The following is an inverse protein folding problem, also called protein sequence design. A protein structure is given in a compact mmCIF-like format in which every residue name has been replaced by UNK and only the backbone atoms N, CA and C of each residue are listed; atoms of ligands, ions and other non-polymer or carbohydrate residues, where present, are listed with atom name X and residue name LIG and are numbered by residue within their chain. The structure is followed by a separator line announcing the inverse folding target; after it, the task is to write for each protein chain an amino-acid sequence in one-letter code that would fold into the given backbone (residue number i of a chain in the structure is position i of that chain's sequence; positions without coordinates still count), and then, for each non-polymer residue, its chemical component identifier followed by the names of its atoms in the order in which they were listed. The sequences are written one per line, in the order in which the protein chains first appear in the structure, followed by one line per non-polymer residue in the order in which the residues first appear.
data_IF_073177695707
#
_entry.id   IF_073177695707
#
_cell.length_a   1.000
_cell.length_b   1.000
_cell.length_c   1.000
_cell.angle_alpha   90.00
_cell.angle_beta   90.00
_cell.angle_gamma   90.00
#
_symmetry.space_group_name_H-M   'P 1'
#
loop_
_entity.id
_entity.type
_entity.pdbx_description
1 polymer ?
#
# COMPACT_ATOMS: atom_id res chain seq x y z
N UNK A 1 14.95 -28.18 6.43
CA UNK A 1 15.24 -29.65 7.48
C UNK A 1 16.05 -28.78 8.39
N UNK A 2 16.76 -27.16 8.39
CA UNK A 2 17.45 -26.74 9.08
C UNK A 2 16.95 -26.21 10.49
N UNK A 3 15.53 -25.73 10.42
CA UNK A 3 14.48 -25.50 11.35
C UNK A 3 14.71 -26.50 12.54
N UNK A 4 14.51 -27.70 12.49
CA UNK A 4 14.54 -28.47 13.57
C UNK A 4 15.94 -28.87 14.48
N UNK A 5 16.45 -28.93 13.79
CA UNK A 5 17.96 -29.13 14.48
C UNK A 5 18.40 -27.56 15.52
N UNK A 6 18.12 -26.90 15.29
CA UNK A 6 18.16 -25.21 16.15
C UNK A 6 17.54 -25.59 17.66
N UNK A 7 15.79 -25.97 16.84
CA UNK A 7 15.31 -25.93 18.04
C UNK A 7 15.74 -26.73 19.39
N UNK A 8 16.05 -28.31 18.81
CA UNK A 8 16.40 -28.81 19.12
C UNK A 8 17.90 -28.61 20.54
N UNK A 9 18.70 -27.47 19.88
CA UNK A 9 19.60 -27.30 20.12
C UNK A 9 19.34 -26.15 21.90
N UNK A 10 18.66 -25.77 21.29
CA UNK A 10 17.68 -24.24 22.01
C UNK A 10 16.93 -25.21 23.45
N UNK A 11 16.57 -26.47 23.48
CA UNK A 11 15.99 -26.45 24.54
C UNK A 11 16.92 -27.85 25.14
N UNK A 12 17.99 -28.28 24.48
CA UNK A 12 18.67 -28.90 25.57
C UNK A 12 19.42 -27.64 25.88
N UNK A 13 19.91 -26.61 25.56
CA UNK A 13 21.00 -25.30 26.23
C UNK A 13 19.84 -24.47 27.43
N UNK A 14 18.31 -24.65 27.23
CA UNK A 14 17.69 -24.29 28.40
C UNK A 14 17.65 -25.50 29.83
N UNK A 15 17.55 -26.80 28.98
CA UNK A 15 17.28 -27.81 30.15
C UNK A 15 19.18 -27.57 30.97
N UNK A 16 19.53 -27.62 30.27
CA UNK A 16 20.93 -27.21 31.08
C UNK A 16 21.41 -26.29 31.83
N UNK A 17 20.94 -24.97 31.36
CA UNK A 17 20.66 -23.82 32.23
C UNK A 17 20.07 -23.51 33.38
N UNK A 18 18.84 -24.86 33.52
CA UNK A 18 17.68 -24.94 34.27
C UNK A 18 18.69 -26.38 35.44
N UNK A 19 19.26 -27.32 34.82
CA UNK A 19 19.85 -28.15 36.10
C UNK A 19 20.52 -27.67 36.79
N UNK A 20 21.76 -26.37 35.66
CA UNK A 20 22.68 -25.73 36.15
C UNK A 20 22.26 -24.44 37.90
N UNK A 21 21.19 -23.81 37.14
CA UNK A 21 20.47 -23.06 38.42
C UNK A 21 19.86 -23.60 39.70
N UNK A 22 19.51 -24.95 39.32
CA UNK A 22 18.67 -25.74 40.60
C UNK A 22 19.87 -26.53 41.04
N UNK A 23 20.94 -26.78 40.51
CA UNK A 23 22.17 -27.25 41.52
C UNK A 23 22.90 -25.59 42.37
N UNK A 24 22.85 -24.49 41.85
CA UNK A 24 23.21 -23.16 42.21
C UNK A 24 22.68 -23.10 43.18
N UNK A 25 21.42 -23.06 43.49
CA UNK A 25 20.42 -22.85 44.40
C UNK A 25 19.98 -24.07 45.44
N UNK A 26 20.71 -25.31 45.50
CA UNK A 26 21.24 -26.00 46.17
C UNK A 26 21.87 -25.74 47.36
N UNK A 27 23.26 -25.69 46.43
CA UNK A 27 24.55 -25.37 46.95
C UNK A 27 24.31 -24.39 47.75
N UNK A 28 23.49 -23.10 47.48
CA UNK A 28 23.53 -22.03 48.16
C UNK A 28 22.50 -22.18 49.75
N UNK A 29 21.84 -22.96 49.48
CA UNK A 29 20.88 -23.34 50.88
C UNK A 29 22.42 -24.33 51.48
N UNK A 30 23.21 -25.20 51.27
CA UNK A 30 23.62 -26.14 52.22
C UNK A 30 25.27 -25.46 52.74
N UNK A 31 25.69 -24.03 51.85
CA UNK A 31 26.38 -23.16 52.45
C UNK A 31 25.80 -22.29 53.70
N UNK A 32 24.41 -21.88 53.86
CA UNK A 32 23.72 -21.19 54.42
C UNK A 32 23.39 -22.01 55.71
N UNK A 33 22.84 -23.32 55.64
CA UNK A 33 22.61 -24.14 56.78
C UNK A 33 23.70 -24.59 57.52
N UNK A 34 24.78 -24.55 57.10
CA UNK A 34 26.08 -24.89 58.01
C UNK A 34 26.70 -23.51 58.88
N UNK A 35 26.51 -22.32 58.40
CA UNK A 35 26.51 -21.13 59.25
C UNK A 35 25.70 -20.59 60.86
N UNK A 36 24.51 -21.61 60.56
CA UNK A 36 23.49 -21.43 61.86
C UNK A 36 22.66 -20.21 62.11
N UNK A 37 23.52 -18.78 61.43
CA UNK A 37 22.91 -17.71 61.48
C UNK A 37 22.12 -17.45 60.59
N UNK A 38 21.82 -17.62 59.28
CA UNK A 38 22.03 -17.36 58.06
C UNK A 38 20.16 -16.90 57.81
N UNK A 39 19.54 -16.15 57.39
CA UNK A 39 18.13 -15.96 57.09
C UNK A 39 17.55 -16.90 55.67
N UNK A 40 18.54 -17.72 54.99
CA UNK A 40 18.02 -18.17 53.92
C UNK A 40 17.97 -19.97 54.96
N UNK A 41 17.05 -20.26 55.56
CA UNK A 41 16.97 -22.02 56.04
C UNK A 41 16.23 -23.02 55.08
N UNK A 42 15.50 -22.27 54.61
CA UNK A 42 14.84 -23.50 53.41
C UNK A 42 15.19 -23.03 52.15
N UNK A 43 14.37 -24.07 51.21
CA UNK A 43 14.94 -24.44 49.97
C UNK A 43 13.70 -23.14 48.89
N UNK A 44 12.35 -22.51 50.07
CA UNK A 44 11.75 -21.56 49.36
C UNK A 44 12.84 -20.13 50.00
N UNK A 45 13.54 -20.23 50.52
CA UNK A 45 14.73 -18.76 51.30
C UNK A 45 15.54 -18.69 49.78
N UNK A 46 16.05 -19.26 49.57
CA UNK A 46 17.12 -19.73 48.38
C UNK A 46 16.23 -19.57 47.15
N UNK A 47 15.35 -20.05 46.83
CA UNK A 47 14.53 -19.70 45.37
C UNK A 47 14.37 -18.15 45.45
N UNK A 48 13.90 -17.89 46.66
CA UNK A 48 13.19 -16.31 46.78
C UNK A 48 14.30 -15.56 46.62
N UNK A 49 15.47 -15.52 47.20
CA UNK A 49 16.76 -15.13 46.90
C UNK A 49 17.14 -14.84 45.82
N UNK A 50 17.59 -16.58 44.92
CA UNK A 50 17.98 -16.44 43.56
C UNK A 50 16.77 -15.53 42.72
N UNK A 51 15.79 -15.39 42.62
CA UNK A 51 14.54 -15.11 41.70
C UNK A 51 14.75 -13.53 42.10
N UNK A 52 14.88 -12.93 43.28
CA UNK A 52 14.77 -11.42 43.35
C UNK A 52 15.83 -11.00 43.29
N UNK A 53 17.02 -11.72 43.29
CA UNK A 53 18.74 -11.57 42.52
C UNK A 53 18.63 -11.76 41.09
N UNK A 54 18.28 -12.66 40.49
CA UNK A 54 18.01 -12.84 39.40
C UNK A 54 17.02 -11.59 38.33
N UNK A 55 16.31 -11.36 39.35
CA UNK A 55 15.41 -9.93 38.33
C UNK A 55 15.81 -8.60 38.67
N UNK A 56 16.88 -8.13 39.30
CA UNK A 56 17.42 -7.14 39.82
C UNK A 56 16.28 -6.77 40.42
N UNK A 57 15.56 -7.15 41.27
CA UNK A 57 15.02 -6.21 42.70
C UNK A 57 15.74 -6.02 43.71
N UNK A 58 16.33 -6.85 44.21
CA UNK A 58 16.97 -6.64 45.26
C UNK A 58 16.57 -6.21 46.37
N UNK A 59 15.70 -6.97 47.42
CA UNK A 59 15.35 -6.15 48.20
C UNK A 59 16.12 -6.36 49.28
N UNK A 60 16.86 -7.49 49.97
CA UNK A 60 17.99 -7.27 50.73
C UNK A 60 17.25 -7.59 52.21
N UNK A 61 16.03 -7.99 51.97
CA UNK A 61 15.21 -8.82 52.90
C UNK A 61 15.84 -10.31 53.31
N UNK A 62 16.01 -11.09 52.35
CA UNK A 62 17.25 -12.42 52.43
C UNK A 62 18.47 -12.57 51.92
N UNK A 63 19.21 -12.74 52.20
CA UNK A 63 20.71 -12.00 51.86
C UNK A 63 21.59 -13.57 52.20
N UNK A 64 22.70 -14.28 51.80
CA UNK A 64 24.04 -14.29 51.76
C UNK A 64 24.56 -14.25 52.70
N UNK A 65 24.74 -14.53 53.78
CA UNK A 65 26.02 -14.41 55.12
C UNK A 65 26.97 -15.38 55.10
N UNK A 66 26.99 -16.48 54.62
CA UNK A 66 28.12 -17.36 54.41
C UNK A 66 28.97 -16.88 53.38
N UNK A 67 30.45 -16.95 53.29
CA UNK A 67 31.41 -16.87 52.21
C UNK A 67 31.09 -17.65 50.79
N UNK A 68 30.64 -18.95 50.96
CA UNK A 68 29.98 -19.82 49.60
C UNK A 68 28.92 -19.01 49.31
N UNK A 69 27.70 -18.51 50.11
CA UNK A 69 26.83 -17.97 49.91
C UNK A 69 26.98 -17.02 49.25
N UNK A 70 27.66 -16.08 49.53
CA UNK A 70 28.21 -14.80 48.32
C UNK A 70 28.92 -14.99 47.48
N UNK A 71 29.68 -16.31 47.13
CA UNK A 71 30.23 -16.62 45.93
C UNK A 71 28.83 -17.04 45.04
N UNK A 72 27.99 -17.66 45.57
CA UNK A 72 26.62 -18.05 44.72
C UNK A 72 25.59 -16.90 44.14
N UNK A 73 25.74 -15.96 45.40
CA UNK A 73 25.38 -14.80 44.93
C UNK A 73 25.89 -13.68 43.81
N UNK A 74 27.37 -13.91 43.57
CA UNK A 74 27.99 -13.68 42.96
C UNK A 74 27.51 -13.74 41.24
N UNK A 75 27.56 -15.18 41.27
CA UNK A 75 27.29 -16.07 40.03
C UNK A 75 25.78 -15.57 39.44
N UNK A 76 25.12 -15.59 40.84
CA UNK A 76 23.67 -15.07 40.00
C UNK A 76 23.43 -13.62 39.39
N UNK A 77 24.16 -12.60 40.12
CA UNK A 77 24.01 -11.26 39.46
C UNK A 77 25.06 -11.21 38.55
N UNK A 78 25.46 -12.43 38.11
CA UNK A 78 26.33 -12.04 36.32
C UNK A 78 25.66 -12.56 35.16
N UNK A 79 25.03 -14.04 36.20
CA UNK A 79 23.90 -14.79 34.90
C UNK A 79 22.47 -13.53 34.92
N UNK A 80 22.28 -13.21 36.06
CA UNK A 80 21.04 -11.91 35.72
C UNK A 80 21.44 -11.04 34.58
N UNK A 81 22.27 -10.33 34.15
CA UNK A 81 23.27 -9.44 33.27
C UNK A 81 22.77 -10.38 31.70
N UNK A 82 23.55 -11.88 31.47
CA UNK A 82 23.18 -12.37 31.00
C UNK A 82 22.02 -12.56 30.49
N UNK A 83 21.17 -13.29 31.36
CA UNK A 83 19.50 -13.69 31.00
C UNK A 83 19.09 -12.20 30.05
N UNK A 84 19.01 -10.70 30.87
CA UNK A 84 18.59 -9.69 30.71
C UNK A 84 18.90 -9.28 29.10
N UNK A 85 20.34 -9.40 28.86
CA UNK A 85 20.39 -9.47 27.66
C UNK A 85 20.08 -10.27 26.21
N UNK A 86 19.83 -11.67 26.59
CA UNK A 86 19.05 -12.05 25.92
C UNK A 86 17.80 -11.84 25.66
N UNK A 87 16.89 -11.55 26.67
CA UNK A 87 15.70 -10.75 26.86
C UNK A 87 15.44 -9.91 25.64
N UNK A 88 16.69 -8.91 26.36
CA UNK A 88 16.42 -7.64 25.49
C UNK A 88 16.58 -7.95 24.51
N UNK A 89 17.30 -8.56 23.91
CA UNK A 89 18.18 -8.87 22.37
C UNK A 89 16.76 -9.57 21.41
N UNK A 90 16.14 -10.43 22.46
CA UNK A 90 15.12 -11.44 21.56
C UNK A 90 13.69 -10.15 21.37
N UNK A 91 13.44 -9.54 22.18
CA UNK A 91 12.25 -8.68 21.79
C UNK A 91 12.66 -7.63 21.33
N UNK A 92 13.77 -6.94 21.24
CA UNK A 92 14.50 -6.28 20.07
C UNK A 92 14.46 -6.95 18.52
N UNK A 93 14.84 -8.53 18.35
CA UNK A 93 14.40 -8.53 17.09
C UNK A 93 12.94 -8.84 16.97
N UNK A 94 12.20 -9.19 17.53
CA UNK A 94 10.82 -9.29 17.34
C UNK A 94 10.13 -8.22 16.66
N UNK A 95 10.33 -7.23 17.65
CA UNK A 95 10.24 -5.62 16.94
C UNK A 95 10.43 -5.42 15.51
N UNK A 96 11.76 -5.40 15.56
CA UNK A 96 12.46 -5.01 14.51
C UNK A 96 11.50 -6.21 13.06
N UNK A 97 11.99 -7.43 13.39
CA UNK A 97 10.69 -8.36 12.47
C UNK A 97 9.45 -7.63 11.76
N UNK A 98 8.68 -7.26 13.05
CA UNK A 98 7.65 -6.48 13.38
C UNK A 98 7.22 -5.25 12.20
N UNK A 99 8.39 -4.48 12.55
CA UNK A 99 8.27 -3.00 11.68
C UNK A 99 8.88 -3.08 10.27
N UNK A 100 9.81 -4.69 10.68
CA UNK A 100 10.24 -4.79 9.00
C UNK A 100 8.81 -5.40 7.52
N UNK A 101 8.17 -6.18 8.08
CA UNK A 101 6.95 -6.59 7.92
C UNK A 101 6.33 -5.43 7.51
N UNK A 102 6.10 -4.40 8.68
CA UNK A 102 5.06 -3.64 8.20
C UNK A 102 5.30 -2.66 7.26
N UNK A 103 6.71 -1.98 6.91
CA UNK A 103 7.44 -1.73 5.73
C UNK A 103 7.27 -2.53 4.59
N UNK A 104 6.85 -3.49 4.62
CA UNK A 104 7.16 -4.25 3.39
C UNK A 104 6.03 -4.57 3.32
N UNK A 105 4.78 -4.14 4.03
CA UNK A 105 3.40 -4.15 3.34
C UNK A 105 2.98 -5.69 3.70
N UNK A 106 3.55 -6.57 4.59
CA UNK A 106 2.99 -8.00 4.75
C UNK A 106 1.60 -7.92 5.38
N UNK A 107 1.43 -7.07 5.99
CA UNK A 107 -0.13 -7.48 6.87
C UNK A 107 -1.11 -6.88 5.97
N UNK A 108 -0.45 -6.37 4.92
CA UNK A 108 -2.58 -6.32 3.74
C UNK A 108 -2.87 -5.01 3.90
N UNK A 109 -3.51 -4.27 2.73
CA UNK A 109 -4.02 -2.87 3.19
C UNK A 109 -5.51 -3.17 3.21
N UNK A 110 -6.71 -2.43 3.50
CA UNK A 110 -7.86 -2.83 3.45
C UNK A 110 -8.35 -1.70 2.32
N UNK A 111 -7.85 -1.02 1.64
CA UNK A 111 -8.22 -0.14 0.33
C UNK A 111 -9.08 -1.22 -0.19
N UNK A 112 -10.00 -0.12 -0.92
CA UNK A 112 -11.26 -0.48 -1.88
C UNK A 112 -11.50 0.52 -3.16
N UNK A 113 -11.64 0.25 -4.29
CA UNK A 113 -12.11 0.96 -5.19
C UNK A 113 -10.54 1.73 -5.82
N UNK A 114 -9.57 1.08 -5.33
CA UNK A 114 -8.15 1.75 -5.27
C UNK A 114 -7.54 1.30 -6.79
N UNK A 115 -6.33 1.90 -7.14
CA UNK A 115 -5.80 1.55 -8.12
C UNK A 115 -4.47 0.40 -7.56
N UNK A 116 -3.88 -0.59 -8.32
CA UNK A 116 -3.41 -1.47 -7.95
C UNK A 116 -1.96 -1.23 -9.42
N UNK A 117 -0.64 -0.76 -8.65
CA UNK A 117 0.01 -0.11 -10.07
C UNK A 117 1.03 -1.36 -9.69
N UNK A 118 1.23 -2.61 -10.25
CA UNK A 118 2.41 -3.30 -10.58
C UNK A 118 3.79 -2.64 -11.33
N UNK A 119 4.85 -2.71 -10.58
CA UNK A 119 6.01 -1.92 -11.03
C UNK A 119 6.26 -0.61 -10.58
N UNK A 120 7.69 -0.27 -10.29
CA UNK A 120 7.87 1.43 -10.38
C UNK A 120 9.08 1.66 -11.18
N UNK A 121 8.59 2.53 -11.67
CA UNK A 121 9.47 3.48 -12.62
C UNK A 121 9.32 4.77 -12.40
N UNK A 122 9.92 5.76 -12.88
CA UNK A 122 9.93 7.31 -12.93
C UNK A 122 8.13 7.40 -13.66
N UNK A 123 8.35 7.32 -15.07
CA UNK A 123 6.87 7.08 -15.33
C UNK A 123 5.64 7.16 -14.32
N UNK A 124 5.82 5.45 -13.86
CA UNK A 124 4.77 4.90 -12.61
C UNK A 124 4.80 6.16 -11.89
N UNK A 125 5.91 6.88 -11.10
CA UNK A 125 5.92 8.09 -10.29
C UNK A 125 4.46 9.15 -10.60
N UNK A 126 4.83 9.58 -12.04
CA UNK A 126 4.31 10.69 -12.40
C UNK A 126 2.84 10.27 -12.22
N UNK A 127 2.41 9.19 -12.95
CA UNK A 127 1.16 8.57 -12.86
C UNK A 127 0.53 8.64 -11.19
N UNK A 128 1.12 7.92 -10.60
CA UNK A 128 0.67 7.80 -9.00
C UNK A 128 1.10 9.12 -8.54
N UNK A 129 1.21 10.08 -9.25
CA UNK A 129 0.99 11.66 -8.27
C UNK A 129 -0.25 12.04 -8.80
N UNK A 130 -0.36 12.26 -10.02
CA UNK A 130 -1.64 12.22 -10.14
C UNK A 130 -2.91 11.91 -10.03
N UNK A 131 -2.65 10.47 -9.09
CA UNK A 131 -3.80 9.42 -8.79
C UNK A 131 -4.23 9.99 -7.66
N UNK A 132 -2.71 10.32 -6.89
CA UNK A 132 -3.08 10.92 -5.55
C UNK A 132 -3.62 12.29 -5.53
N UNK A 133 -3.24 13.00 -6.40
CA UNK A 133 -3.45 14.37 -6.12
C UNK A 133 -5.27 14.57 -6.36
N UNK A 134 -5.57 13.48 -7.74
CA UNK A 134 -7.21 12.93 -7.64
C UNK A 134 -8.16 12.72 -6.67
N UNK A 135 -7.01 12.21 -5.31
CA UNK A 135 -7.86 11.50 -3.89
C UNK A 135 -7.91 10.07 -4.81
N UNK A 136 -7.44 9.41 -5.21
CA UNK A 136 -7.14 7.97 -5.76
C UNK A 136 -6.65 7.50 -4.65
N UNK A 137 -6.28 6.42 -4.19
CA UNK A 137 -6.05 5.58 -3.21
C UNK A 137 -5.18 4.39 -4.08
N UNK A 138 -4.00 4.43 -3.90
CA UNK A 138 -3.49 3.49 -4.77
C UNK A 138 -2.22 2.12 -4.14
N UNK A 139 -2.40 1.25 -4.44
CA UNK A 139 -1.73 0.60 -3.99
C UNK A 139 -0.51 -0.43 -4.83
N UNK A 140 0.99 0.14 -4.53
CA UNK A 140 2.25 -0.14 -5.28
C UNK A 140 2.61 -1.77 -4.71
N UNK A 141 3.38 -2.14 -5.86
CA UNK A 141 3.83 -3.79 -5.85
C UNK A 141 5.08 -3.34 -6.63
N UNK A 142 6.14 -3.38 -5.89
CA UNK A 142 7.46 -3.56 -6.11
C UNK A 142 8.06 -4.52 -5.94
N UNK A 143 9.50 -5.19 -6.47
CA UNK A 143 10.15 -6.06 -6.67
C UNK A 143 11.60 -5.73 -5.56
N UNK A 144 11.98 -4.41 -6.47
CA UNK A 144 13.16 -3.94 -5.60
C UNK A 144 12.97 -3.29 -3.71
N UNK A 145 13.88 -3.74 -3.08
CA UNK A 145 13.69 -3.32 -1.95
C UNK A 145 14.33 -1.71 -1.31
N UNK A 146 15.29 -1.45 -2.55
CA UNK A 146 15.50 -0.15 -2.25
C UNK A 146 14.69 1.02 -2.43
N UNK A 147 13.26 0.44 -3.23
CA UNK A 147 12.68 1.31 -3.00
C UNK A 147 11.51 1.73 -2.11
N UNK A 148 11.27 0.94 -1.16
CA UNK A 148 10.43 0.60 -0.09
C UNK A 148 10.59 1.84 0.59
N UNK A 149 12.08 2.45 1.00
CA UNK A 149 11.62 3.54 1.79
C UNK A 149 11.55 5.14 1.19
N UNK A 150 12.22 4.96 -0.20
CA UNK A 150 11.78 5.99 -0.98
C UNK A 150 10.44 6.03 -0.94
N UNK A 151 9.54 5.02 -1.21
CA UNK A 151 8.31 5.06 -1.39
C UNK A 151 7.11 5.35 -0.13
N UNK A 152 7.79 4.94 0.95
CA UNK A 152 7.30 5.68 2.31
C UNK A 152 7.55 7.24 2.55
N UNK A 153 8.65 7.80 2.27
CA UNK A 153 9.34 8.95 2.58
C UNK A 153 7.97 9.60 1.16
N UNK A 154 7.76 9.29 -0.07
CA UNK A 154 7.08 10.28 -0.89
C UNK A 154 5.79 10.25 -0.34
N UNK A 155 5.02 9.11 -0.29
CA UNK A 155 3.63 8.85 0.01
C UNK A 155 2.98 8.69 1.42
N UNK A 156 1.89 9.33 1.92
CA UNK A 156 1.08 9.30 3.27
C UNK A 156 0.26 7.97 3.03
N UNK A 157 0.30 7.05 3.88
CA UNK A 157 -0.32 5.63 4.14
C UNK A 157 -1.27 5.62 3.91
N UNK A 158 -2.16 6.90 4.14
CA UNK A 158 -3.57 6.62 3.93
C UNK A 158 -4.35 6.97 2.28
N UNK A 159 -2.95 7.55 1.63
CA UNK A 159 -2.74 7.35 -0.29
C UNK A 159 -2.30 6.52 -0.94
N UNK A 160 -1.31 5.87 -0.01
CA UNK A 160 -0.48 4.77 -1.13
C UNK A 160 -0.38 3.53 -0.04
N UNK A 161 -0.70 2.62 -0.32
CA UNK A 161 -0.21 1.22 0.17
C UNK A 161 1.12 0.71 -0.32
N UNK A 162 1.96 0.67 0.42
CA UNK A 162 3.55 -0.17 -0.73
C UNK A 162 3.50 -1.69 -0.11
N UNK A 163 4.09 -2.65 -1.18
CA UNK A 163 4.16 -4.15 -0.80
C UNK A 163 5.35 -4.93 -1.90
N UNK A 164 5.87 -4.73 -0.84
CA UNK A 164 7.38 -5.92 -1.55
C UNK A 164 7.28 -6.94 -2.20
N UNK A 165 6.63 -7.58 -2.96
CA UNK A 165 6.85 -8.65 -3.54
C UNK A 165 7.66 -9.35 -4.78
N UNK A 166 7.61 -10.42 -5.00
CA UNK A 166 7.96 -10.41 -6.96
C UNK A 166 6.58 -10.71 -7.20
N UNK A 167 6.64 -10.01 -8.64
CA UNK A 167 5.74 -10.09 -9.76
C UNK A 167 5.09 -11.33 -9.84
N UNK A 168 6.21 -12.52 -9.78
CA UNK A 168 5.68 -13.82 -10.21
C UNK A 168 4.74 -14.52 -8.50
N UNK A 169 4.59 -14.01 -7.91
CA UNK A 169 4.09 -14.25 -6.42
C UNK A 169 2.68 -13.76 -6.79
N UNK A 170 1.99 -14.30 -7.38
CA UNK A 170 0.77 -13.76 -7.43
C UNK A 170 -0.25 -14.08 -6.05
N UNK A 171 0.31 -14.82 -5.22
CA UNK A 171 -0.77 -15.21 -3.93
C UNK A 171 -0.18 -13.67 -2.59
N UNK A 172 0.27 -13.06 -3.06
CA UNK A 172 1.14 -11.91 -2.31
C UNK A 172 0.21 -10.80 -2.87
N UNK A 173 -0.29 -10.99 -4.01
CA UNK A 173 -1.11 -9.47 -4.26
C UNK A 173 -2.90 -9.28 -3.43
N UNK A 174 -3.05 -10.37 -3.05
CA UNK A 174 -4.05 -10.74 -1.96
C UNK A 174 -3.78 -9.63 -0.58
N UNK A 175 -2.62 -9.04 -0.54
CA UNK A 175 -2.16 -7.96 0.64
C UNK A 175 -2.40 -6.59 0.06
N UNK A 176 -2.33 -6.63 -1.18
CA UNK A 176 -2.83 -5.30 -2.42
C UNK A 176 -4.20 -5.47 -2.23
N UNK A 177 -4.78 -6.32 -1.35
CA UNK A 177 -6.43 -6.06 -2.18
C UNK A 177 -7.39 -6.47 -3.10
N UNK A 178 -6.26 -6.69 -4.20
CA UNK A 178 -6.22 -6.98 -5.85
C UNK A 178 -7.71 -7.10 -6.30
N UNK A 179 -8.62 -7.77 -5.30
CA UNK A 179 -10.23 -8.29 -5.58
C UNK A 179 -10.94 -7.03 -5.48
N UNK A 180 -10.42 -6.34 -4.83
CA UNK A 180 -11.63 -4.61 -4.38
C UNK A 180 -10.80 -3.64 -5.03
N UNK A 181 -9.73 -4.18 -6.22
CA UNK A 181 -9.05 -3.17 -6.41
C UNK A 181 -10.40 -2.29 -8.22
N UNK A 182 -10.03 -1.28 -8.51
CA UNK A 182 -10.79 -0.75 -9.85
C UNK A 182 -10.10 -0.99 -10.89
N UNK A 183 -9.01 -1.02 -10.66
CA UNK A 183 -8.02 -1.47 -12.01
C UNK A 183 -6.34 -1.61 -11.77
N UNK A 184 -5.94 -2.52 -12.05
CA UNK A 184 -4.56 -2.73 -12.26
C UNK A 184 -3.64 -2.30 -13.37
N UNK A 185 -2.87 -1.41 -13.20
CA UNK A 185 -2.03 -0.45 -14.20
C UNK A 185 -0.57 -1.79 -13.98
N UNK A 186 0.23 -1.89 -15.24
CA UNK A 186 1.09 -2.81 -15.25
C UNK A 186 2.10 -1.71 -15.96
N UNK A 187 3.08 -1.86 -14.67
CA UNK A 187 3.90 -0.74 -15.36
C UNK A 187 5.64 -1.12 -15.19
N UNK A 188 6.03 -2.11 -16.01
CA UNK A 188 7.33 -2.53 -16.17
C UNK A 188 7.77 -2.52 -17.46
N UNK A 189 8.99 -2.37 -17.35
CA UNK A 189 9.70 -1.92 -17.96
C UNK A 189 9.47 -2.19 -19.64
N UNK A 190 9.68 -3.79 -19.93
CA UNK A 190 9.22 -3.87 -21.22
C UNK A 190 7.81 -4.53 -21.71
N UNK A 191 8.01 -4.56 -22.81
CA UNK A 191 6.42 -5.05 -23.44
C UNK A 191 6.52 -6.15 -23.08
N UNK A 192 7.48 -7.10 -23.26
CA UNK A 192 7.75 -8.45 -23.42
C UNK A 192 7.16 -8.83 -22.43
N UNK A 193 7.49 -8.42 -20.88
CA UNK A 193 7.26 -8.55 -19.76
C UNK A 193 5.71 -8.66 -19.25
N UNK A 194 5.41 -7.43 -19.93
CA UNK A 194 4.31 -6.91 -19.31
C UNK A 194 3.23 -7.90 -20.38
N UNK A 195 3.17 -8.38 -20.99
CA UNK A 195 2.24 -9.09 -21.96
C UNK A 195 2.32 -10.89 -21.07
N UNK A 196 3.68 -11.24 -20.61
CA UNK A 196 3.74 -12.43 -19.97
C UNK A 196 3.00 -12.09 -18.45
N UNK A 197 3.69 -10.81 -18.05
CA UNK A 197 2.81 -10.79 -16.70
C UNK A 197 1.68 -10.72 -17.02
N UNK A 198 0.97 -9.97 -17.51
CA UNK A 198 -0.76 -10.03 -17.68
C UNK A 198 -1.35 -11.43 -17.87
N UNK A 199 -0.58 -12.10 -18.77
CA UNK A 199 -1.41 -13.29 -19.47
C UNK A 199 -1.32 -14.41 -17.96
N UNK A 200 -0.63 -13.85 -16.73
CA UNK A 200 -0.43 -15.05 -16.34
C UNK A 200 -1.13 -14.78 -14.82
N UNK A 201 -1.38 -13.33 -14.41
CA UNK A 201 -1.88 -12.69 -13.75
C UNK A 201 -3.26 -12.84 -13.63
N UNK A 202 -4.11 -12.89 -15.15
CA UNK A 202 -5.82 -13.28 -16.02
C UNK A 202 -5.78 -14.48 -15.25
N UNK A 203 -4.65 -15.68 -15.58
CA UNK A 203 -5.53 -17.09 -14.90
C UNK A 203 -6.14 -16.95 -13.37
N UNK A 204 -5.40 -16.13 -12.77
CA UNK A 204 -6.09 -16.07 -11.39
C UNK A 204 -7.18 -15.05 -11.32
N UNK A 205 -6.87 -13.80 -11.95
CA UNK A 205 -7.70 -12.16 -11.79
C UNK A 205 -8.50 -12.13 -13.12
N UNK A 206 -9.24 -12.71 -13.58
CA UNK A 206 -9.60 -12.77 -14.83
C UNK A 206 -10.43 -11.22 -15.42
N UNK A 207 -11.55 -10.99 -13.88
CA UNK A 207 -12.45 -10.00 -13.94
C UNK A 207 -12.11 -8.51 -13.96
N UNK A 208 -10.45 -8.36 -13.98
CA UNK A 208 -9.97 -6.93 -13.53
C UNK A 208 -10.06 -6.19 -14.65
N UNK A 209 -9.72 -5.03 -14.56
CA UNK A 209 -9.65 -3.87 -15.42
C UNK A 209 -7.90 -3.82 -15.65
N UNK A 210 -7.52 -4.10 -16.62
CA UNK A 210 -6.16 -4.05 -16.69
C UNK A 210 -5.94 -3.30 -17.68
N UNK A 211 -4.57 -2.14 -16.93
CA UNK A 211 -4.30 -0.75 -18.33
C UNK A 211 -2.64 -0.80 -18.12
N UNK A 212 -2.14 -0.95 -19.29
CA UNK A 212 -0.66 -0.77 -19.76
C UNK A 212 -0.10 0.33 -20.67
N UNK A 213 1.06 0.88 -20.73
CA UNK A 213 1.47 1.51 -21.37
C UNK A 213 3.04 0.62 -22.24
N UNK A 214 2.61 1.43 -23.58
CA UNK A 214 3.73 0.47 -24.29
C UNK A 214 4.47 1.15 -25.24
N UNK A 215 6.02 0.82 -25.24
CA UNK A 215 7.42 1.47 -26.11
C UNK A 215 6.68 0.86 -27.09
N UNK A 216 6.12 0.09 -27.68
CA UNK A 216 5.80 -0.19 -29.36
C UNK A 216 4.57 -0.27 -29.28
N UNK A 217 3.94 0.99 -29.94
CA UNK A 217 2.54 1.25 -30.62
C UNK A 217 1.86 -0.13 -31.17
N UNK A 218 2.66 -1.10 -32.20
CA UNK A 218 1.94 -2.03 -32.55
C UNK A 218 1.92 -3.08 -31.99
N UNK A 219 2.30 -3.20 -30.68
CA UNK A 219 1.72 -4.00 -29.59
C UNK A 219 0.49 -3.79 -29.21
N UNK A 220 0.06 -2.70 -29.63
CA UNK A 220 -1.77 -2.45 -29.35
C UNK A 220 -2.77 -3.45 -28.99
N UNK A 221 -2.79 -3.98 -30.35
CA UNK A 221 -4.00 -4.88 -30.29
C UNK A 221 -3.77 -6.14 -29.97
N UNK A 222 -2.28 -6.53 -29.87
CA UNK A 222 -1.79 -7.90 -28.99
C UNK A 222 -2.71 -8.06 -27.63
N UNK A 223 -1.96 -6.76 -26.94
CA UNK A 223 -2.25 -6.25 -25.56
C UNK A 223 -3.91 -6.44 -25.55
N UNK A 224 -5.00 -5.96 -26.36
CA UNK A 224 -6.35 -5.63 -26.46
C UNK A 224 -6.40 -6.96 -26.46
N UNK A 225 -6.39 -7.97 -27.46
CA UNK A 225 -6.31 -9.51 -27.70
C UNK A 225 -5.92 -10.06 -26.26
N UNK A 226 -4.92 -9.93 -25.77
CA UNK A 226 -4.63 -10.92 -24.47
C UNK A 226 -6.01 -9.84 -23.21
N UNK A 227 -6.94 -9.04 -23.25
CA UNK A 227 -7.77 -9.01 -22.69
C UNK A 227 -7.61 -7.47 -21.66
N UNK A 228 -6.04 -6.81 -22.10
CA UNK A 228 -5.74 -5.51 -21.34
C UNK A 228 -7.44 -4.23 -22.08
N UNK A 229 -8.11 -3.43 -20.95
CA UNK A 229 -8.92 -2.75 -21.19
C UNK A 229 -8.56 -1.46 -21.92
N UNK A 230 -7.16 -1.04 -21.48
CA UNK A 230 -6.09 0.06 -22.13
C UNK A 230 -5.21 -0.16 -22.37
N UNK A 231 -4.77 -0.23 -23.39
CA UNK A 231 -3.36 -0.16 -23.95
C UNK A 231 -2.88 1.42 -24.54
N UNK A 232 -1.78 2.26 -24.29
CA UNK A 232 -1.80 3.57 -24.19
C UNK A 232 -0.05 3.25 -24.72
N UNK A 233 -0.05 3.98 -26.33
CA UNK A 233 1.42 3.98 -26.59
C UNK A 233 1.53 5.25 -26.02
N UNK A 234 2.88 5.61 -25.14
CA UNK A 234 3.19 7.08 -24.64
C UNK A 234 4.07 7.81 -25.79
N UNK A 235 5.00 6.73 -26.31
CA UNK A 235 5.29 7.65 -27.58
C UNK A 235 4.65 8.37 -28.63
N UNK A 236 3.49 7.08 -28.87
CA UNK A 236 2.05 7.82 -29.70
C UNK A 236 1.77 9.42 -28.88
N UNK A 237 1.50 9.30 -28.02
CA UNK A 237 0.70 10.75 -27.45
C UNK A 237 1.73 12.03 -27.40
N UNK A 238 3.18 11.55 -26.82
CA UNK A 238 4.03 11.90 -26.85
C UNK A 238 4.23 13.29 -28.34
N UNK A 239 4.50 12.40 -28.91
CA UNK A 239 4.69 12.31 -30.96
C UNK A 239 3.74 13.69 -30.91
N UNK A 240 2.38 13.10 -30.09
CA UNK A 240 1.43 13.97 -30.87
C UNK A 240 1.42 15.15 -30.52
N UNK A 241 1.33 15.68 -29.33
CA UNK A 241 1.33 16.73 -28.93
C UNK A 241 2.81 17.36 -29.05
N UNK A 242 4.35 17.00 -29.24
CA UNK A 242 5.11 17.32 -29.59
C UNK A 242 4.96 17.95 -31.09
N UNK A 243 4.22 17.51 -32.06
CA UNK A 243 3.88 17.77 -33.12
C UNK A 243 2.81 19.28 -32.97
N UNK A 244 1.72 19.27 -32.21
CA UNK A 244 1.35 20.06 -32.34
C UNK A 244 1.40 21.32 -31.41
N UNK A 245 2.82 21.14 -30.62
CA UNK A 245 3.69 22.54 -30.74
C UNK A 245 4.30 23.03 -31.71
N UNK A 246 4.76 22.22 -32.33
CA UNK A 246 5.15 22.76 -33.81
C UNK A 246 4.49 23.65 -34.68
N UNK A 247 3.13 23.23 -34.71
CA UNK A 247 2.38 23.96 -35.92
C UNK A 247 1.30 24.88 -34.89
N UNK A 248 0.53 24.60 -33.97
CA UNK A 248 -0.31 24.97 -32.73
C UNK A 248 -0.11 25.53 -31.49
N UNK A 249 1.33 25.97 -31.09
CA UNK A 249 0.96 25.55 -29.87
C UNK A 249 0.55 26.35 -28.03
N UNK A 250 -0.42 27.18 -28.69
CA UNK A 250 -1.66 27.36 -27.86
C UNK A 250 -2.35 26.43 -27.41
N UNK A 251 -2.59 25.29 -28.72
CA UNK A 251 -3.81 24.51 -28.68
C UNK A 251 -3.11 23.20 -27.57
N UNK A 252 -1.89 22.98 -28.33
CA UNK A 252 -0.98 21.81 -27.52
C UNK A 252 -0.75 22.07 -25.98
N UNK A 253 -0.50 23.49 -25.60
CA UNK A 253 0.04 24.05 -23.83
C UNK A 253 -1.80 23.89 -23.46
N UNK A 254 -2.90 24.42 -24.06
CA UNK A 254 -4.17 24.08 -23.47
C UNK A 254 -4.67 22.85 -23.57
N UNK A 255 -4.36 21.91 -24.15
CA UNK A 255 -4.42 20.54 -24.06
C UNK A 255 -3.22 19.62 -22.89
N UNK A 256 -2.38 20.15 -22.61
CA UNK A 256 -1.59 19.49 -21.41
C UNK A 256 -2.06 20.06 -20.24
N UNK A 257 -2.58 21.52 -20.39
CA UNK A 257 -3.14 22.21 -19.34
C UNK A 257 -4.47 21.38 -18.73
N UNK A 258 -5.13 20.97 -19.41
CA UNK A 258 -6.90 20.78 -19.75
C UNK A 258 -6.73 18.92 -18.98
N UNK A 259 -5.79 18.42 -19.32
CA UNK A 259 -5.50 17.18 -18.76
C UNK A 259 -4.91 16.55 -17.84
N UNK A 260 -4.12 17.53 -16.87
CA UNK A 260 -3.94 17.65 -16.05
C UNK A 260 -4.43 17.60 -15.19
N UNK A 261 -4.44 17.03 -13.49
CA UNK A 261 -5.12 17.40 -12.11
C UNK A 261 -5.05 19.16 -12.19
N UNK A 262 -5.80 19.65 -11.42
CA UNK A 262 -6.18 21.00 -11.03
C UNK A 262 -5.43 21.50 -10.17
N UNK A 263 -4.26 22.44 -9.90
CA UNK A 263 -3.42 22.41 -8.54
C UNK A 263 -4.09 23.75 -7.76
N UNK A 264 -4.84 24.79 -8.53
CA UNK A 264 -5.52 25.96 -7.92
C UNK A 264 -6.85 25.90 -7.82
N UNK A 265 -7.81 26.69 -7.28
CA UNK A 265 -9.28 26.63 -7.49
C UNK A 265 -9.80 26.99 -9.20
N UNK A 266 -9.00 28.17 -9.48
CA UNK A 266 -8.96 28.62 -11.18
C UNK A 266 -8.67 27.44 -12.26
N UNK A 267 -7.82 26.65 -12.41
CA UNK A 267 -7.31 25.64 -13.16
C UNK A 267 -8.84 24.67 -13.64
N UNK A 268 -8.18 24.62 -14.64
CA UNK A 268 -9.54 23.61 -15.65
C UNK A 268 -9.13 22.49 -16.08
N UNK A 269 -10.06 21.46 -16.09
CA UNK A 269 -9.65 20.12 -16.37
C UNK A 269 -10.59 19.77 -16.83
N UNK A 270 -11.13 18.14 -17.76
CA UNK A 270 -11.91 17.44 -17.90
C UNK A 270 -12.46 16.82 -17.15
N UNK A 271 -13.73 16.50 -16.77
CA UNK A 271 -14.19 15.94 -15.66
C UNK A 271 -15.39 14.71 -16.63
N UNK A 272 -15.80 13.40 -16.08
CA UNK A 272 -16.71 12.82 -16.10
C UNK A 272 -17.72 12.50 -15.20
N UNK A 273 -18.66 12.65 -15.23
CA UNK A 273 -20.03 12.82 -14.38
C UNK A 273 -20.95 11.65 -14.98
N UNK A 274 -21.36 10.74 -14.15
CA UNK A 274 -22.37 9.70 -14.99
C UNK A 274 -24.09 10.23 -14.70
N UNK A 275 -24.83 9.99 -15.64
CA UNK A 275 -26.12 10.90 -15.11
C UNK A 275 -26.81 9.73 -14.65
N UNK A 276 -27.01 10.15 -13.50
CA UNK A 276 -28.27 9.69 -12.84
C UNK A 276 -29.76 9.75 -12.75
N UNK A 277 -30.52 8.80 -12.17
CA UNK A 277 -31.93 8.77 -12.26
C UNK A 277 -32.92 10.25 -11.64
N UNK A 278 -31.83 11.00 -11.41
CA UNK A 278 -32.37 12.19 -10.40
C UNK A 278 -31.69 13.96 -11.10
N UNK A 279 -30.78 13.39 -12.17
CA UNK A 279 -30.14 14.67 -13.10
C UNK A 279 -31.28 14.99 -13.78
N UNK A 280 -30.81 16.78 -13.87
CA UNK A 280 -32.03 17.44 -13.95
C UNK A 280 -32.11 17.41 -15.47
N UNK A 281 -31.11 17.28 -16.19
CA UNK A 281 -30.41 17.45 -17.82
C UNK A 281 -31.28 16.02 -18.08
N UNK A 282 -32.07 14.53 -17.54
CA UNK A 282 -32.30 13.83 -18.06
C UNK A 282 -33.61 14.04 -19.28
N UNK A 283 -33.50 13.70 -20.33
CA UNK A 283 -34.44 14.21 -21.38
C UNK A 283 -34.53 15.62 -22.06
N UNK A 284 -33.39 16.11 -21.68
CA UNK A 284 -33.09 17.66 -22.09
C UNK A 284 -32.52 17.09 -24.06
N UNK A 285 -31.76 18.20 -24.80
CA UNK A 285 -31.57 18.11 -25.43
C UNK A 285 -29.80 18.98 -25.24
N UNK A 286 -29.12 17.72 -25.96
CA UNK A 286 -27.72 18.38 -25.82
C UNK A 286 -27.21 20.04 -25.78
N UNK A 287 -28.01 20.65 -26.81
CA UNK A 287 -27.77 22.07 -26.85
C UNK A 287 -28.30 23.26 -26.03
N UNK A 288 -29.29 22.58 -25.47
CA UNK A 288 -29.63 23.07 -24.18
C UNK A 288 -29.38 23.02 -23.28
N UNK A 289 -28.57 21.49 -22.99
CA UNK A 289 -28.04 21.66 -21.47
C UNK A 289 -26.31 22.56 -21.84
N UNK A 290 -25.51 22.50 -23.12
CA UNK A 290 -24.71 23.14 -23.30
C UNK A 290 -24.78 24.52 -22.87
N UNK A 291 -25.75 25.22 -23.39
CA UNK A 291 -26.42 26.87 -23.09
C UNK A 291 -26.67 26.90 -21.49
N UNK A 292 -27.01 25.98 -20.87
CA UNK A 292 -27.84 26.19 -19.53
C UNK A 292 -26.35 26.27 -18.79
N UNK A 293 -25.45 24.81 -18.78
CA UNK A 293 -24.32 24.42 -18.25
C UNK A 293 -23.58 25.66 -18.25
N UNK A 294 -23.46 26.10 -19.60
CA UNK A 294 -22.20 27.66 -19.55
C UNK A 294 -22.68 28.92 -19.33
N UNK A 295 -24.18 28.78 -19.38
CA UNK A 295 -24.74 30.31 -18.96
C UNK A 295 -24.61 30.32 -17.15
N UNK A 296 -25.25 29.06 -16.67
CA UNK A 296 -25.67 29.42 -15.11
C UNK A 296 -24.27 28.79 -14.51
N UNK A 297 -23.18 27.89 -14.46
CA UNK A 297 -22.41 27.10 -14.06
C UNK A 297 -20.93 28.10 -14.44
N UNK A 298 -20.58 28.23 -15.74
CA UNK A 298 -19.18 28.48 -16.54
C UNK A 298 -18.75 26.88 -16.67
N UNK A 299 -19.76 26.16 -16.87
CA UNK A 299 -19.13 24.75 -17.68
C UNK A 299 -19.11 24.14 -19.09
N UNK A 300 -18.57 23.78 -19.50
CA UNK A 300 -18.62 23.47 -20.74
C UNK A 300 -18.44 22.20 -21.32
N UNK A 301 -19.78 21.88 -21.92
CA UNK A 301 -20.45 20.27 -22.08
C UNK A 301 -19.61 20.03 -23.36
N UNK A 302 -18.61 19.48 -23.55
CA UNK A 302 -17.63 18.99 -25.11
C UNK A 302 -18.30 17.99 -25.54
N UNK A 303 -19.12 16.67 -25.12
CA UNK A 303 -19.61 15.21 -25.33
C UNK A 303 -20.09 14.85 -24.10
N UNK A 304 -20.49 13.01 -25.00
CA UNK A 304 -21.11 12.39 -23.81
C UNK A 304 -20.43 11.14 -24.14
N UNK A 305 -20.44 9.66 -23.00
CA UNK A 305 -20.70 8.63 -23.89
C UNK A 305 -21.51 8.16 -23.25
N UNK A 306 -22.06 7.30 -24.55
CA UNK A 306 -23.41 6.54 -24.21
C UNK A 306 -22.92 4.71 -24.33
N UNK A 307 -23.52 4.06 -23.42
CA UNK A 307 -23.10 2.33 -23.76
C UNK A 307 -24.46 1.89 -25.02
N UNK A 308 -23.42 1.61 -26.09
CA UNK A 308 -24.58 0.88 -27.07
C UNK A 308 -24.52 -0.50 -27.06
N UNK A 309 -25.23 -1.49 -26.32
CA UNK A 309 -24.55 -2.78 -26.46
C UNK A 309 -23.83 -2.65 -25.49
N UNK A 310 -22.86 -3.99 -25.67
CA UNK A 310 -21.37 -3.78 -25.05
C UNK A 310 -20.49 -3.11 -25.20
N UNK A 311 -20.61 -1.94 -26.19
CA UNK A 311 -19.75 -0.84 -25.86
C UNK A 311 -19.90 0.61 -25.66
N UNK A 312 -18.78 1.15 -25.42
CA UNK A 312 -18.71 2.42 -24.54
C UNK A 312 -18.81 3.37 -26.01
N UNK A 313 -19.78 4.21 -26.17
CA UNK A 313 -19.37 5.26 -27.85
C UNK A 313 -19.25 6.62 -26.97
N UNK A 314 -18.39 7.51 -27.52
CA UNK A 314 -17.96 8.45 -27.53
C UNK A 314 -18.46 9.42 -28.30
N UNK A 315 -19.32 10.27 -28.18
CA UNK A 315 -19.95 11.18 -29.52
C UNK A 315 -19.27 13.01 -28.62
N UNK A 316 -18.60 13.01 -29.72
CA UNK A 316 -17.86 14.37 -29.21
C UNK A 316 -18.71 15.75 -30.19
N UNK A 317 -19.00 16.65 -29.67
CA UNK A 317 -20.49 17.49 -29.70
C UNK A 317 -21.08 17.09 -30.53
N UNK A 318 -22.29 16.26 -30.29
CA UNK A 318 -23.15 15.71 -30.84
C UNK A 318 -23.66 16.77 -31.71
N UNK A 319 -24.57 16.65 -33.11
CA UNK A 319 -25.47 17.41 -33.29
C UNK A 319 -26.85 17.45 -32.79
N UNK A 320 -27.73 18.84 -32.73
CA UNK A 320 -29.02 19.31 -32.64
C UNK A 320 -30.06 17.85 -32.39
N UNK A 321 -30.85 18.09 -31.43
CA UNK A 321 -31.78 16.73 -30.97
C UNK A 321 -31.32 15.38 -30.06
N UNK A 322 -29.39 15.73 -30.04
CA UNK A 322 -29.21 14.08 -29.13
C UNK A 322 -29.99 14.55 -27.20
N UNK A 323 -30.81 14.02 -27.64
CA UNK A 323 -31.26 13.68 -26.20
C UNK A 323 -30.38 12.74 -24.83
N UNK A 324 -29.93 13.47 -24.00
CA UNK A 324 -29.03 12.90 -22.93
C UNK A 324 -30.08 12.02 -22.02
N UNK A 325 -29.52 10.78 -21.61
CA UNK A 325 -30.24 9.74 -20.65
C UNK A 325 -29.96 9.37 -19.45
N UNK A 326 -30.34 8.59 -18.97
CA UNK A 326 -29.87 8.13 -17.56
C UNK A 326 -28.69 7.08 -17.68
N UNK A 327 -27.62 7.07 -17.36
CA UNK A 327 -26.53 6.32 -17.86
C UNK A 327 -25.69 6.63 -18.59
N UNK A 328 -25.88 8.18 -18.97
CA UNK A 328 -24.63 8.69 -20.15
C UNK A 328 -23.67 8.73 -19.45
N UNK A 329 -22.27 9.32 -19.88
CA UNK A 329 -21.20 9.89 -18.74
C UNK A 329 -21.31 11.29 -19.74
N UNK A 330 -21.28 12.14 -19.43
CA UNK A 330 -20.98 13.88 -19.80
C UNK A 330 -19.85 14.53 -19.52
N UNK A 331 -18.83 15.05 -20.94
CA UNK A 331 -17.63 14.96 -20.54
C UNK A 331 -17.56 16.70 -20.38
N UNK A 332 -17.10 17.13 -19.12
CA UNK A 332 -17.59 18.67 -18.86
C UNK A 332 -16.07 19.01 -18.27
N UNK A 333 -15.90 20.50 -19.28
CA UNK A 333 -14.90 21.48 -18.82
C UNK A 333 -14.85 22.53 -17.61
N UNK A 334 -14.87 22.19 -17.26
CA UNK A 334 -14.84 23.06 -15.35
C UNK A 334 -13.34 23.24 -14.73
N UNK A 335 -13.46 24.46 -13.32
CA UNK A 335 -13.15 24.85 -12.33
C UNK A 335 -12.79 24.41 -11.18
N UNK A 336 -12.43 24.09 -9.98
CA UNK A 336 -12.73 23.20 -9.22
C UNK A 336 -14.05 24.30 -8.48
N UNK A 337 -14.43 25.60 -8.55
CA UNK A 337 -15.60 26.29 -7.74
C UNK A 337 -16.46 25.85 -8.25
N UNK A 338 -16.36 25.50 -9.93
CA UNK A 338 -17.71 25.29 -10.51
C UNK A 338 -18.06 23.47 -10.41
N UNK A 339 -17.28 22.59 -9.81
CA UNK A 339 -17.16 21.39 -9.70
C UNK A 339 -18.23 21.27 -8.64
N UNK A 340 -17.61 21.98 -7.53
CA UNK A 340 -18.63 21.90 -6.25
C UNK A 340 -20.11 22.00 -6.58
N UNK A 341 -20.39 23.22 -7.43
CA UNK A 341 -21.83 23.00 -7.47
C UNK A 341 -22.40 22.27 -8.47
N UNK A 342 -21.69 21.53 -9.45
CA UNK A 342 -22.30 20.69 -10.24
C UNK A 342 -22.01 19.18 -9.13
N UNK A 343 -21.41 18.58 -8.63
CA UNK A 343 -21.60 17.60 -7.88
C UNK A 343 -23.12 17.62 -7.25
N UNK A 344 -23.27 18.84 -6.37
CA UNK A 344 -24.63 18.73 -5.56
C UNK A 344 -25.57 18.68 -6.70
N UNK A 345 -25.64 19.24 -7.97
CA UNK A 345 -26.69 19.61 -9.07
C UNK A 345 -27.07 17.89 -9.37
N UNK A 346 -25.93 17.09 -9.71
CA UNK A 346 -25.77 16.08 -10.20
C UNK A 346 -25.95 14.95 -9.33
N UNK A 347 -25.59 15.60 -7.69
CA UNK A 347 -26.26 14.40 -6.93
C UNK A 347 -25.05 13.48 -7.14
N UNK A 348 -23.40 13.75 -7.40
CA UNK A 348 -22.70 12.31 -7.75
C UNK A 348 -21.56 13.03 -8.17
N UNK A 349 -20.21 12.21 -7.65
CA UNK A 349 -18.53 13.08 -7.74
C UNK A 349 -18.58 12.64 -9.19
N UNK A 350 -17.18 13.41 -9.46
CA UNK A 350 -16.39 12.88 -10.99
C UNK A 350 -16.64 11.21 -10.60
N UNK A 351 -16.30 10.80 -12.23
CA UNK A 351 -15.92 9.45 -12.49
C UNK A 351 -17.01 8.35 -12.36
N UNK A 352 -16.80 7.29 -12.01
CA UNK A 352 -18.02 6.39 -12.06
C UNK A 352 -18.79 6.43 -11.06
#
# INVERSE_FOLDING_TARGET
MIRISNYRKLILFGLLFLAVYILLVYQLLEYELLEGHSEIKSLSDALWYSIVTLTTVGYGDIVPTSEGGRIIGYIFLFLSLGVYGILIGQFSNVISKINENNKLGMQGTSFQNHIVVIGWTQFGKTVIDQLIRAGRQVAIVTRDRANIELLHELYDKRAAFILYSDYENLENLEKANINNCSSVFVNLENDTDKLVYILNIKKKYEDLQYIVTLENANLKQTFLNAGVRYAISKNEIASRLLASYMFEPDVAQYSEEILAYPVTDTDYDIKQFRVLSKNPFIGQEYDKTFYELKKTYNVILIGLVREEGDKKVLHKNPQDNFIIKEGDFLLLIMNMAAQKKINKIFSTKEGI
#
